data_IF_316396417140
#
_entry.id   IF_316396417140
#
_cell.length_a   1.000
_cell.length_b   1.000
_cell.length_c   1.000
_cell.angle_alpha   90.00
_cell.angle_beta   90.00
_cell.angle_gamma   90.00
#
_symmetry.space_group_name_H-M   'P 1'
#
loop_
_entity.id
_entity.type
_entity.pdbx_description
1 polymer ?
#
# COMPACT_ATOMS: atom_id res chain seq x y z
N UNK A 1 3.13 12.76 0.05
CA UNK A 1 2.40 11.99 -1.16
C UNK A 1 1.62 13.07 -2.28
N UNK A 2 1.81 12.89 -3.37
CA UNK A 2 1.79 13.83 -4.87
C UNK A 2 0.35 13.52 -5.33
N UNK A 3 -0.17 12.33 -5.16
CA UNK A 3 -0.97 11.76 -5.85
C UNK A 3 -2.09 12.41 -5.21
N UNK A 4 -2.53 12.77 -4.18
CA UNK A 4 -3.87 12.74 -3.14
C UNK A 4 -4.33 13.86 -3.50
N UNK A 5 -5.67 14.21 -3.59
CA UNK A 5 -5.94 15.52 -3.84
C UNK A 5 -7.81 15.35 -2.77
N UNK A 6 -7.66 16.64 -2.18
CA UNK A 6 -8.61 17.08 -1.36
C UNK A 6 -9.30 17.70 -2.66
N UNK A 7 -10.68 17.04 -2.38
CA UNK A 7 -11.94 17.46 -3.11
C UNK A 7 -12.84 19.09 -2.04
N UNK A 8 -13.64 19.94 -2.31
CA UNK A 8 -13.86 20.90 -2.12
C UNK A 8 -15.10 20.34 -0.63
N UNK A 9 -15.44 19.73 -1.09
CA UNK A 9 -16.33 18.66 -0.57
C UNK A 9 -16.19 17.60 0.14
N UNK A 10 -14.52 17.77 0.60
CA UNK A 10 -14.19 16.96 1.99
C UNK A 10 -13.65 15.84 1.23
N UNK A 11 -13.82 15.11 0.31
CA UNK A 11 -13.52 13.79 -0.32
C UNK A 11 -12.11 13.59 -0.90
N UNK A 12 -11.71 12.69 -0.04
CA UNK A 12 -10.00 12.65 -1.18
C UNK A 12 -10.11 11.29 -2.53
N UNK A 13 -9.46 12.04 -3.33
CA UNK A 13 -9.54 11.99 -4.71
C UNK A 13 -7.98 11.77 -4.88
N UNK A 14 -8.28 10.44 -5.58
CA UNK A 14 -6.61 9.61 -6.03
C UNK A 14 -6.60 10.21 -7.27
N UNK A 15 -5.78 10.49 -8.02
CA UNK A 15 -5.76 11.77 -9.25
C UNK A 15 -4.39 11.02 -10.30
N UNK A 16 -3.70 10.07 -10.03
CA UNK A 16 -2.90 9.68 -10.40
C UNK A 16 -2.78 7.88 -10.42
N UNK A 17 -3.44 7.41 -11.63
CA UNK A 17 -3.73 5.63 -11.92
C UNK A 17 -2.89 5.60 -12.57
N UNK A 18 -1.41 6.38 -13.14
CA UNK A 18 -0.32 6.00 -13.91
C UNK A 18 0.33 4.62 -14.05
N UNK A 19 -0.15 3.54 -13.68
CA UNK A 19 0.32 2.26 -14.05
C UNK A 19 -0.51 1.21 -13.47
N UNK A 20 -2.59 1.27 -13.78
CA UNK A 20 -3.03 0.28 -13.86
C UNK A 20 -2.65 -0.89 -14.70
N UNK A 21 -2.04 -1.65 -14.27
CA UNK A 21 -1.36 -2.97 -15.23
C UNK A 21 -2.48 -4.11 -14.92
N UNK A 22 -2.68 -4.49 -16.20
CA UNK A 22 -4.05 -5.28 -16.40
C UNK A 22 -3.20 -7.33 -15.51
N UNK A 23 -3.91 -7.77 -14.87
CA UNK A 23 -3.08 -9.06 -14.08
C UNK A 23 -2.49 -9.58 -15.26
N UNK A 24 -2.50 -10.22 -16.36
CA UNK A 24 -2.81 -10.79 -17.11
C UNK A 24 -1.33 -10.96 -18.15
N UNK A 25 -0.33 -9.86 -18.00
CA UNK A 25 0.88 -9.97 -18.60
C UNK A 25 2.23 -10.18 -17.72
N UNK A 26 2.85 -11.47 -17.67
CA UNK A 26 3.94 -11.63 -17.41
C UNK A 26 5.04 -10.80 -17.82
N UNK A 27 5.96 -10.00 -16.75
CA UNK A 27 6.62 -8.75 -16.79
C UNK A 27 8.05 -9.24 -17.44
N UNK A 28 8.33 -8.68 -18.29
CA UNK A 28 9.75 -8.24 -18.72
C UNK A 28 9.95 -6.87 -18.26
N UNK A 29 10.44 -6.90 -16.91
CA UNK A 29 10.86 -5.86 -15.67
C UNK A 29 11.92 -5.05 -15.96
N UNK A 30 12.45 -5.22 -17.52
CA UNK A 30 13.88 -4.65 -17.65
C UNK A 30 14.20 -3.14 -17.75
N UNK A 31 13.47 -2.40 -18.53
CA UNK A 31 13.43 -1.04 -18.45
C UNK A 31 13.34 -0.24 -17.46
N UNK A 32 13.47 -0.14 -16.08
CA UNK A 32 13.31 0.86 -15.01
C UNK A 32 14.13 0.71 -14.42
N UNK A 33 15.09 0.41 -14.67
CA UNK A 33 16.50 -0.19 -13.81
C UNK A 33 17.78 0.80 -14.05
N UNK A 34 17.82 1.87 -14.47
CA UNK A 34 18.54 2.99 -14.88
C UNK A 34 18.46 4.07 -13.88
N UNK A 35 19.27 3.83 -12.64
CA UNK A 35 19.46 5.14 -11.49
C UNK A 35 20.53 6.25 -12.18
N UNK A 36 21.03 6.09 -13.33
CA UNK A 36 22.18 7.16 -13.32
C UNK A 36 21.52 8.53 -13.89
N UNK A 37 20.55 8.90 -14.37
CA UNK A 37 20.30 10.16 -14.79
C UNK A 37 18.95 10.92 -14.78
N UNK A 38 18.33 11.54 -13.30
CA UNK A 38 17.69 12.72 -13.65
C UNK A 38 16.63 12.68 -12.95
N UNK A 39 16.44 13.37 -11.60
CA UNK A 39 15.08 14.10 -11.44
C UNK A 39 15.07 13.59 -9.72
N UNK A 40 14.35 14.23 -8.73
CA UNK A 40 13.73 14.32 -7.84
C UNK A 40 12.75 13.47 -7.41
N UNK A 41 11.86 13.55 -9.04
CA UNK A 41 10.85 13.11 -9.28
C UNK A 41 10.94 11.36 -8.93
N UNK A 42 11.77 10.79 -9.86
CA UNK A 42 11.82 9.16 -9.45
C UNK A 42 12.39 8.77 -8.08
N UNK A 43 13.31 9.68 -7.65
CA UNK A 43 13.65 8.71 -6.30
C UNK A 43 12.11 8.94 -5.22
N UNK A 44 11.15 10.11 -5.54
CA UNK A 44 9.98 10.34 -5.10
C UNK A 44 8.55 9.25 -4.92
N UNK A 45 9.29 8.45 -6.25
CA UNK A 45 8.23 7.21 -6.56
C UNK A 45 8.53 6.00 -6.24
N UNK A 46 10.25 5.67 -5.93
CA UNK A 46 10.72 4.94 -5.49
C UNK A 46 10.70 4.48 -3.83
N UNK A 47 10.72 5.55 -3.47
CA UNK A 47 10.23 5.63 -1.55
C UNK A 47 9.42 4.93 -1.62
N UNK A 48 8.39 5.03 -2.16
CA UNK A 48 7.06 4.39 -1.90
C UNK A 48 6.80 2.96 -2.51
N UNK A 49 7.73 2.24 -3.18
CA UNK A 49 7.77 1.05 -3.87
C UNK A 49 8.12 -0.12 -2.90
N UNK A 50 7.18 -1.28 -3.10
CA UNK A 50 7.25 -2.19 -2.21
C UNK A 50 9.15 -2.93 -2.46
N UNK A 51 9.44 -3.63 -1.54
CA UNK A 51 10.85 -4.38 -1.71
C UNK A 51 10.81 -5.23 -3.19
N UNK A 52 9.34 -5.92 -2.96
CA UNK A 52 9.64 -6.62 -4.33
C UNK A 52 9.54 -6.31 -5.59
N UNK A 53 8.77 -4.81 -5.50
CA UNK A 53 9.15 -4.04 -6.62
C UNK A 53 10.41 -3.71 -7.37
N UNK A 54 10.80 -3.28 -6.34
CA UNK A 54 12.53 -2.51 -6.40
C UNK A 54 13.18 -3.69 -6.47
N UNK A 55 13.38 -4.96 -6.17
CA UNK A 55 13.98 -6.38 -6.74
C UNK A 55 13.92 -6.98 -8.25
N UNK A 56 12.47 -6.10 -8.92
CA UNK A 56 12.23 -6.57 -9.83
C UNK A 56 11.30 -7.45 -9.99
N UNK A 57 11.02 -8.56 -8.67
CA UNK A 57 10.23 -9.41 -8.79
C UNK A 57 8.65 -9.75 -9.19
N UNK A 58 8.35 -11.05 -9.26
CA UNK A 58 6.69 -10.57 -9.64
C UNK A 58 6.31 -10.28 -8.22
N UNK A 59 5.04 -9.11 -8.93
CA UNK A 59 4.47 -8.74 -7.70
C UNK A 59 2.82 -8.30 -8.08
N UNK A 60 1.77 -8.13 -6.90
CA UNK A 60 0.70 -8.33 -7.25
C UNK A 60 -0.08 -7.24 -6.26
N UNK A 61 -1.54 -7.02 -6.01
CA UNK A 61 -2.04 -6.11 -5.15
C UNK A 61 -1.23 -5.79 -3.77
N UNK A 62 -0.94 -6.74 -3.79
CA UNK A 62 -0.15 -6.37 -1.90
C UNK A 62 0.72 -4.83 -1.87
N UNK A 63 1.55 -4.37 -3.20
CA UNK A 63 2.21 -3.67 -3.61
C UNK A 63 1.70 -2.48 -3.12
N UNK A 64 -0.05 -2.29 -3.00
CA UNK A 64 -0.36 -1.20 -3.20
C UNK A 64 -0.76 -0.97 -1.27
N UNK A 65 -0.68 -2.21 -1.10
CA UNK A 65 -0.62 -2.51 0.43
C UNK A 65 0.42 -1.62 0.97
N UNK A 66 1.87 -1.49 0.72
CA UNK A 66 2.70 -1.39 1.21
C UNK A 66 2.97 -0.05 1.16
N UNK A 67 2.73 0.46 -0.03
CA UNK A 67 3.04 1.93 -0.44
C UNK A 67 1.85 2.79 0.06
N UNK A 68 0.75 2.16 0.78
CA UNK A 68 -0.46 2.53 1.68
C UNK A 68 0.13 2.86 3.02
N UNK A 69 1.19 1.73 3.53
CA UNK A 69 1.39 1.80 4.60
C UNK A 69 2.48 2.80 4.91
N UNK A 70 3.35 3.02 4.05
CA UNK A 70 4.17 4.39 3.94
C UNK A 70 3.42 5.63 3.99
N UNK A 71 2.26 5.76 2.88
CA UNK A 71 1.42 6.95 2.87
C UNK A 71 0.70 7.02 4.44
N UNK A 72 0.28 5.97 4.89
CA UNK A 72 -0.37 6.08 6.20
C UNK A 72 0.08 6.72 7.34
N UNK A 73 1.79 5.92 7.46
CA UNK A 73 2.64 6.96 8.37
C UNK A 73 2.66 7.85 8.07
N UNK A 74 2.90 8.63 6.72
CA UNK A 74 3.64 10.26 6.41
C UNK A 74 2.11 10.71 6.49
N UNK A 75 1.24 10.49 6.79
CA UNK A 75 0.17 11.11 7.32
C UNK A 75 0.02 11.28 9.08
N UNK A 76 0.71 10.73 9.64
CA UNK A 76 0.71 10.51 10.99
C UNK A 76 1.68 11.19 11.67
N UNK A 77 2.82 11.77 10.64
CA UNK A 77 3.91 12.26 11.18
C UNK A 77 4.01 13.88 10.52
N UNK A 78 4.52 14.68 11.01
CA UNK A 78 4.94 15.88 10.43
C UNK A 78 6.49 16.17 10.19
N UNK A 79 6.50 16.77 9.11
CA UNK A 79 8.06 16.58 8.65
C UNK A 79 8.51 18.40 7.92
N UNK A 80 9.56 18.71 8.81
CA UNK A 80 9.63 19.89 8.72
C UNK A 80 10.77 20.29 7.21
N UNK A 81 11.11 19.18 6.62
CA UNK A 81 12.06 19.22 5.81
C UNK A 81 11.79 17.77 4.98
N UNK A 82 12.18 17.85 3.29
CA UNK A 82 12.53 17.05 2.41
C UNK A 82 13.35 15.72 3.24
N UNK A 83 14.39 15.76 3.25
CA UNK A 83 15.63 15.72 3.61
C UNK A 83 15.29 14.37 5.09
N UNK A 84 14.71 15.29 6.20
CA UNK A 84 13.93 14.34 7.36
C UNK A 84 13.34 13.46 6.73
N UNK A 85 11.88 13.75 6.22
CA UNK A 85 10.76 12.93 5.37
C UNK A 85 11.26 11.77 4.69
N UNK A 86 12.78 12.23 3.85
CA UNK A 86 13.15 10.84 3.03
C UNK A 86 13.92 9.82 4.14
N UNK A 87 14.80 10.28 5.02
CA UNK A 87 15.26 9.51 5.76
C UNK A 87 14.45 8.76 6.51
N UNK A 88 13.63 9.63 7.39
CA UNK A 88 11.96 8.77 8.57
C UNK A 88 11.57 7.77 7.22
N UNK A 89 11.11 7.90 6.14
CA UNK A 89 10.71 6.82 5.30
C UNK A 89 11.40 5.74 4.68
N UNK A 90 12.63 5.95 4.94
CA UNK A 90 14.52 5.01 4.80
C UNK A 90 13.88 4.09 5.75
N UNK A 91 14.24 4.70 6.48
CA UNK A 91 14.26 3.86 8.31
C UNK A 91 12.79 3.29 8.39
N UNK A 92 11.88 3.39 8.22
CA UNK A 92 10.39 2.88 8.50
C UNK A 92 10.39 1.40 7.83
N UNK A 93 11.02 1.58 6.08
CA UNK A 93 11.24 0.60 5.26
C UNK A 93 11.65 -0.36 6.04
N UNK A 94 12.22 -0.39 7.05
CA UNK A 94 13.85 -1.13 7.46
C UNK A 94 12.89 -1.40 8.56
N UNK A 95 11.79 -1.33 9.32
CA UNK A 95 10.86 -1.38 10.91
C UNK A 95 11.83 -0.44 11.71
N UNK A 96 12.17 0.55 11.35
CA UNK A 96 12.43 1.48 12.46
C UNK A 96 11.79 2.40 12.49
N UNK A 97 10.85 3.01 13.41
CA UNK A 97 10.13 4.06 13.79
C UNK A 97 10.81 5.15 14.70
N UNK A 98 9.99 6.59 14.52
CA UNK A 98 10.53 7.83 15.55
C UNK A 98 10.52 6.96 16.82
N UNK A 99 11.26 7.96 17.45
CA UNK A 99 11.18 7.90 19.21
C UNK A 99 10.21 7.94 19.78
N UNK A 100 9.14 6.99 20.57
CA UNK A 100 8.21 7.52 21.06
C UNK A 100 6.83 7.34 20.43
N UNK A 101 6.96 7.22 18.50
CA UNK A 101 5.94 6.87 18.28
C UNK A 101 4.82 5.01 18.31
N UNK A 102 6.03 4.61 18.89
CA UNK A 102 4.81 3.12 19.21
C UNK A 102 4.29 3.34 20.56
N UNK A 103 4.49 4.43 21.57
CA UNK A 103 4.17 4.70 22.70
C UNK A 103 2.58 5.75 22.74
N UNK A 104 2.63 6.41 21.50
CA UNK A 104 1.71 7.67 20.78
C UNK A 104 0.42 7.28 20.23
N UNK A 105 1.05 5.75 19.33
CA UNK A 105 0.22 5.32 17.71
C UNK A 105 0.09 3.66 18.24
N UNK A 106 -0.26 3.06 19.51
CA UNK A 106 0.21 1.82 19.70
C UNK A 106 -0.64 1.28 18.71
N UNK A 107 -1.85 1.29 18.04
CA UNK A 107 -2.84 0.89 17.38
C UNK A 107 -2.27 1.17 15.62
N UNK A 108 -1.99 2.18 15.47
CA UNK A 108 -1.19 2.54 14.07
C UNK A 108 0.35 1.95 14.03
N UNK A 109 0.93 1.59 14.91
CA UNK A 109 2.00 1.05 14.58
C UNK A 109 1.90 -0.53 14.59
N UNK A 110 1.16 -0.87 14.89
CA UNK A 110 0.85 -2.55 15.07
C UNK A 110 0.07 -2.84 13.45
N UNK A 111 -0.36 -2.00 13.03
CA UNK A 111 -1.26 -2.20 11.49
C UNK A 111 -0.13 -1.52 10.87
N UNK A 112 0.84 -0.45 10.76
CA UNK A 112 2.00 -0.12 9.74
C UNK A 112 2.62 -1.39 9.84
N UNK A 113 3.68 -2.05 11.14
CA UNK A 113 4.23 -3.26 11.00
C UNK A 113 3.78 -4.34 10.17
N UNK A 114 2.62 -4.61 10.14
CA UNK A 114 1.74 -5.71 9.35
C UNK A 114 1.15 -5.47 7.70
N UNK A 115 1.31 -3.77 7.35
CA UNK A 115 1.17 -3.38 5.75
C UNK A 115 2.38 -3.96 5.29
N UNK A 116 3.67 -2.99 5.95
CA UNK A 116 4.93 -2.44 6.15
C UNK A 116 6.00 -4.26 6.02
N UNK A 117 5.11 -5.18 6.14
CA UNK A 117 5.90 -6.54 5.84
C UNK A 117 5.94 -6.87 4.50
N UNK A 118 7.48 -7.07 4.54
CA UNK A 118 8.63 -7.57 3.29
C UNK A 118 8.30 -8.96 2.45
N UNK A 119 7.33 -9.64 3.26
CA UNK A 119 7.08 -10.49 2.72
C UNK A 119 5.49 -10.71 2.36
N UNK A 120 5.16 -10.57 0.63
CA UNK A 120 3.90 -10.44 0.64
C UNK A 120 2.83 -11.10 0.59
N UNK A 121 3.41 -12.04 0.69
CA UNK A 121 2.42 -13.59 1.20
C UNK A 121 1.71 -13.29 3.18
N UNK A 122 2.89 -12.59 3.82
CA UNK A 122 2.73 -12.42 5.29
C UNK A 122 1.71 -11.01 5.36
N UNK A 123 1.40 -9.80 4.01
CA UNK A 123 1.54 -8.77 4.08
C UNK A 123 -0.14 -8.66 4.39
N UNK A 124 -1.04 -7.88 5.13
CA UNK A 124 -2.36 -7.35 4.95
C UNK A 124 -2.94 -7.47 4.11
N UNK A 125 -4.15 -8.23 3.75
CA UNK A 125 -5.32 -7.68 2.27
C UNK A 125 -6.44 -6.73 2.89
N UNK A 126 -6.41 -5.96 2.60
CA UNK A 126 -7.45 -4.59 2.38
C UNK A 126 -8.46 -5.26 3.63
N UNK A 127 -9.18 -6.66 3.17
CA UNK A 127 -10.08 -6.94 4.66
C UNK A 127 -9.42 -6.99 5.91
N UNK A 128 -8.06 -7.26 5.70
CA UNK A 128 -7.24 -7.69 7.14
C UNK A 128 -6.76 -6.21 7.63
N UNK A 129 -6.74 -5.19 6.75
CA UNK A 129 -6.57 -4.16 7.35
C UNK A 129 -7.52 -3.05 7.54
N UNK A 130 -9.16 -3.30 7.22
CA UNK A 130 -10.56 -2.72 7.44
C UNK A 130 -10.88 -3.37 9.09
N UNK A 131 -10.48 -4.81 9.26
CA UNK A 131 -10.93 -5.20 10.39
C UNK A 131 -9.94 -4.87 11.48
N UNK A 132 -8.97 -4.07 11.76
CA UNK A 132 -8.18 -3.60 12.76
C UNK A 132 -8.02 -2.23 13.04
N UNK A 133 -7.77 -2.17 14.31
CA UNK A 133 -7.88 -0.39 14.97
C UNK A 133 -6.19 -0.35 13.55
N UNK A 134 -6.59 1.36 13.82
CA UNK A 134 -7.47 2.11 14.18
C UNK A 134 -8.67 2.18 13.05
N UNK A 135 -8.60 1.44 12.10
CA UNK A 135 -9.93 1.28 11.31
C UNK A 135 -11.54 1.09 11.20
N UNK A 136 -11.45 -0.41 12.22
CA UNK A 136 -12.19 -1.20 13.47
C UNK A 136 -13.71 -1.45 12.34
N UNK A 137 -13.44 -1.04 10.77
CA UNK A 137 -14.75 -1.40 9.97
C UNK A 137 -15.50 -2.81 10.46
N UNK A 138 -15.97 -3.51 11.22
CA UNK A 138 -16.52 -4.37 11.47
C UNK A 138 -17.46 -4.93 10.22
N UNK A 139 -17.03 -6.09 9.40
CA UNK A 139 -17.78 -6.74 8.33
C UNK A 139 -18.03 -8.30 9.74
N UNK A 140 -19.87 -8.43 9.65
CA UNK A 140 -20.01 -9.44 10.24
C UNK A 140 -19.62 -11.23 9.76
N UNK A 141 -19.08 -10.95 8.42
CA UNK A 141 -18.83 -11.69 7.68
C UNK A 141 -17.48 -12.26 8.07
N UNK A 142 -16.26 -11.97 8.69
CA UNK A 142 -15.21 -12.12 8.89
C UNK A 142 -14.33 -12.86 9.18
N UNK A 143 -13.13 -13.56 8.72
CA UNK A 143 -12.76 -14.84 8.63
C UNK A 143 -11.23 -14.46 8.75
N UNK A 144 -10.87 -14.83 9.69
CA UNK A 144 -8.99 -14.97 10.03
C UNK A 144 -7.92 -14.78 8.73
N UNK A 145 -8.30 -15.63 7.94
CA UNK A 145 -7.84 -16.44 6.68
C UNK A 145 -8.04 -15.15 5.75
N UNK A 146 -8.98 -13.73 5.96
CA UNK A 146 -8.86 -12.74 5.26
C UNK A 146 -7.83 -11.94 5.53
N UNK A 147 -7.27 -11.99 6.47
CA UNK A 147 -5.82 -11.20 6.50
C UNK A 147 -4.83 -11.81 5.80
N UNK A 148 -4.71 -12.41 5.09
CA UNK A 148 -3.51 -12.91 3.91
C UNK A 148 -4.17 -13.25 2.91
N UNK A 149 -5.43 -13.85 2.49
CA UNK A 149 -5.93 -14.13 1.07
C UNK A 149 -7.20 -13.32 1.23
N UNK A 150 -7.58 -13.40 -0.34
CA UNK A 150 -9.05 -12.36 -0.31
C UNK A 150 -9.81 -13.87 -0.75
N UNK A 151 -11.12 -13.38 -0.15
CA UNK A 151 -12.54 -14.54 -0.60
C UNK A 151 -11.95 -14.53 -2.07
N UNK A 152 -12.01 -16.11 -2.76
CA UNK A 152 -12.52 -16.09 -4.15
C UNK A 152 -13.28 -15.50 -4.65
N UNK A 153 -13.64 -14.07 -5.45
CA UNK A 153 -15.01 -13.95 -6.40
C UNK A 153 -15.46 -15.47 -6.62
N UNK A 154 -16.93 -15.56 -5.93
CA UNK A 154 -17.96 -16.34 -6.39
C UNK A 154 -18.74 -15.76 -7.56
N UNK A 155 -17.62 -16.11 -9.11
CA UNK A 155 -18.47 -16.03 -10.29
C UNK A 155 -20.32 -15.97 -9.77
N UNK A 156 -20.78 -15.17 -9.79
CA UNK A 156 -22.10 -15.15 -9.96
C UNK A 156 -22.43 -15.26 -11.08
N UNK A 157 -22.84 -16.55 -11.66
CA UNK A 157 -23.22 -17.01 -12.96
C UNK A 157 -24.96 -15.96 -12.54
N UNK A 158 -24.42 -14.80 -13.80
CA UNK A 158 -25.82 -14.21 -13.62
C UNK A 158 -26.67 -14.67 -14.47
N UNK A 159 -28.62 -14.47 -14.01
CA UNK A 159 -29.51 -15.94 -14.58
C UNK A 159 -28.81 -15.59 -16.02
N UNK A 160 -28.84 -16.80 -16.64
CA UNK A 160 -28.79 -17.47 -18.20
C UNK A 160 -30.43 -16.85 -18.65
N UNK A 161 -30.51 -15.60 -19.00
CA UNK A 161 -31.74 -15.04 -19.88
C UNK A 161 -31.74 -15.88 -20.65
N UNK A 162 -32.35 -17.05 -20.77
CA UNK A 162 -33.25 -18.30 -21.97
C UNK A 162 -34.44 -17.40 -22.12
N UNK A 163 -33.90 -17.27 -23.30
CA UNK A 163 -35.11 -17.04 -24.83
C UNK A 163 -36.49 -16.42 -24.43
N UNK A 164 -36.18 -15.45 -25.44
CA UNK A 164 -37.68 -15.26 -26.47
C UNK A 164 -36.86 -14.41 -27.65
#
# INVERSE_FOLDING_TARGET
PSNIFFSLDGQIKVGDFGLVKDEEESHDAHNMLNPVRGHTKEVGTRLYMSPEQLNGQKYNYKVDIYSLGLIFFELLVYFSTDMERIKTLTDLRENVFPTHFMERYVAEHSLLTQMLCHLPEKRLTTIGIRARAPLNCCDTNYSETYDFELPKSVKTTGPMFLKS
#
